data_IF_038961289181
#
_entry.id   IF_038961289181
#
_cell.length_a   1.000
_cell.length_b   1.000
_cell.length_c   1.000
_cell.angle_alpha   90.00
_cell.angle_beta   90.00
_cell.angle_gamma   90.00
#
_symmetry.space_group_name_H-M   'P 1'
#
loop_
_entity.id
_entity.type
_entity.pdbx_description
1 polymer ?
#
# COMPACT_ATOMS: atom_id res chain seq x y z
N UNK A 1 48.30 -23.80 30.55
CA UNK A 1 49.01 -22.59 30.10
C UNK A 1 49.32 -21.76 28.89
N UNK A 2 49.51 -23.04 27.38
CA UNK A 2 50.16 -22.36 26.30
C UNK A 2 48.70 -21.70 25.77
N UNK A 3 47.31 -21.67 25.94
CA UNK A 3 46.21 -21.05 25.49
C UNK A 3 46.04 -19.78 25.68
N UNK A 4 46.18 -19.74 27.39
CA UNK A 4 46.38 -18.17 28.20
C UNK A 4 47.61 -17.26 27.66
N UNK A 5 48.36 -17.97 27.49
CA UNK A 5 49.22 -17.12 26.70
C UNK A 5 49.27 -15.95 25.23
N UNK A 6 48.89 -16.98 24.35
CA UNK A 6 48.45 -16.85 23.01
C UNK A 6 47.36 -15.78 23.06
N UNK A 7 46.42 -16.13 24.02
CA UNK A 7 45.18 -15.29 24.10
C UNK A 7 45.88 -13.68 24.54
N UNK A 8 46.32 -13.65 25.74
CA UNK A 8 47.28 -12.47 26.31
C UNK A 8 47.99 -11.91 25.30
N UNK A 9 48.59 -12.43 24.83
CA UNK A 9 49.39 -11.94 23.41
C UNK A 9 48.31 -10.97 22.10
N UNK A 10 47.16 -12.20 21.38
CA UNK A 10 46.69 -11.27 21.44
C UNK A 10 45.92 -10.50 21.84
N UNK A 11 45.41 -10.33 23.21
CA UNK A 11 44.93 -9.13 23.53
C UNK A 11 45.58 -8.21 23.70
N UNK A 12 47.29 -8.43 23.36
CA UNK A 12 48.60 -6.87 23.41
C UNK A 12 48.34 -6.64 22.40
N UNK A 13 48.49 -7.21 21.28
CA UNK A 13 48.57 -6.91 20.14
C UNK A 13 47.64 -6.11 18.78
N UNK A 14 46.38 -6.15 20.02
CA UNK A 14 45.13 -5.43 19.33
C UNK A 14 45.15 -3.97 20.07
N UNK A 15 45.51 -3.90 21.07
CA UNK A 15 45.89 -2.44 21.57
C UNK A 15 46.72 -0.92 21.36
N UNK A 16 47.22 -1.52 19.94
CA UNK A 16 48.16 -0.08 19.34
C UNK A 16 47.09 0.32 18.20
N UNK A 17 46.35 -0.31 17.74
CA UNK A 17 45.14 0.42 16.65
C UNK A 17 44.25 1.03 16.99
N UNK A 18 44.05 0.40 18.20
CA UNK A 18 42.42 0.87 18.81
C UNK A 18 42.48 2.45 19.29
N UNK A 19 43.39 2.67 19.59
CA UNK A 19 43.32 4.36 20.45
C UNK A 19 43.03 5.07 19.58
N UNK A 20 44.16 5.08 18.21
CA UNK A 20 43.62 6.77 17.34
C UNK A 20 42.41 6.54 16.69
N UNK A 21 41.47 5.65 16.63
CA UNK A 21 40.61 5.22 15.95
C UNK A 21 39.49 5.85 16.44
N UNK A 22 38.82 5.16 18.20
CA UNK A 22 38.29 5.45 19.35
C UNK A 22 38.49 6.96 19.31
N UNK A 23 39.78 7.65 19.49
CA UNK A 23 39.82 9.35 19.21
C UNK A 23 38.75 9.82 18.27
N UNK A 24 39.06 9.51 16.88
CA UNK A 24 38.92 9.89 16.00
C UNK A 24 37.59 10.09 16.30
N UNK A 25 36.87 8.78 16.41
CA UNK A 25 35.26 8.74 16.24
C UNK A 25 34.92 9.71 17.22
N UNK A 26 35.33 9.77 18.10
CA UNK A 26 34.65 10.91 19.10
C UNK A 26 34.84 12.30 18.65
N UNK A 27 35.91 12.51 18.11
CA UNK A 27 36.01 14.03 17.45
C UNK A 27 34.53 14.12 16.28
N UNK A 28 34.90 13.29 15.59
CA UNK A 28 32.94 12.81 14.64
C UNK A 28 32.20 12.76 15.46
N UNK A 29 31.73 12.23 15.99
CA UNK A 29 30.65 12.50 16.76
C UNK A 29 30.61 13.99 17.51
N UNK A 30 31.47 14.23 17.94
CA UNK A 30 31.04 15.97 18.50
C UNK A 30 31.36 17.22 17.86
N UNK A 31 31.36 17.05 16.38
CA UNK A 31 31.17 18.07 15.34
C UNK A 31 29.76 18.01 14.93
N UNK A 32 29.17 19.42 14.89
CA UNK A 32 28.04 20.02 13.93
C UNK A 32 27.94 19.46 12.74
N UNK A 33 26.64 19.75 12.70
CA UNK A 33 25.96 19.28 10.76
C UNK A 33 26.51 19.98 10.11
N UNK A 34 27.10 21.34 10.39
CA UNK A 34 27.60 22.14 9.70
C UNK A 34 29.32 22.43 8.92
N UNK A 35 29.79 21.73 10.31
CA UNK A 35 31.47 21.30 10.44
C UNK A 35 31.52 19.67 9.63
N UNK A 36 30.12 18.60 9.95
CA UNK A 36 30.90 18.14 9.02
C UNK A 36 30.53 17.71 7.37
N UNK A 37 29.61 18.62 7.07
CA UNK A 37 29.27 19.42 5.72
C UNK A 37 30.72 19.59 5.28
N UNK A 38 31.46 20.64 5.72
CA UNK A 38 32.68 21.41 5.56
C UNK A 38 33.65 20.16 5.68
N UNK A 39 33.72 19.46 6.65
CA UNK A 39 34.41 17.91 6.04
C UNK A 39 34.47 17.00 4.72
N UNK A 40 33.29 16.90 4.72
CA UNK A 40 32.49 16.60 3.67
C UNK A 40 33.23 16.71 2.40
N UNK A 41 33.11 18.25 1.57
CA UNK A 41 33.36 19.12 0.99
C UNK A 41 34.67 18.98 0.86
N UNK A 42 35.97 19.78 1.84
CA UNK A 42 36.92 19.37 1.98
C UNK A 42 37.43 17.61 1.28
N UNK A 43 36.99 16.55 1.98
CA UNK A 43 36.81 15.16 1.29
C UNK A 43 36.87 15.41 -0.24
N UNK A 44 35.81 16.06 -0.62
CA UNK A 44 35.11 16.20 -2.23
C UNK A 44 36.73 16.28 -2.67
N UNK A 45 36.15 17.69 -2.31
CA UNK A 45 37.84 18.22 -3.37
C UNK A 45 39.26 18.12 -3.36
N UNK A 46 39.35 17.34 -2.24
CA UNK A 46 40.76 16.63 -2.05
C UNK A 46 41.06 15.55 -2.65
N UNK A 47 40.13 14.68 -2.77
CA UNK A 47 39.54 13.37 -3.79
C UNK A 47 39.44 13.79 -5.20
N UNK A 48 38.35 14.66 -5.61
CA UNK A 48 37.97 15.11 -6.97
C UNK A 48 38.28 16.36 -7.60
N UNK A 49 38.94 16.85 -6.98
CA UNK A 49 39.58 18.26 -7.19
C UNK A 49 40.93 18.17 -7.52
N UNK A 50 41.94 19.40 -7.79
CA UNK A 50 43.14 19.93 -7.59
C UNK A 50 43.42 20.26 -5.87
N UNK A 51 44.50 20.11 -5.75
CA UNK A 51 45.62 19.72 -4.40
C UNK A 51 45.43 20.86 -4.34
N UNK A 52 45.79 22.08 -4.41
CA UNK A 52 45.29 23.85 -4.69
C UNK A 52 44.38 23.91 -4.16
N UNK A 53 43.51 23.54 -4.53
CA UNK A 53 41.71 24.07 -4.28
C UNK A 53 41.29 23.71 -2.83
N UNK A 54 41.98 22.27 -2.69
CA UNK A 54 41.44 21.76 -1.35
C UNK A 54 42.36 22.69 0.14
N UNK A 55 43.33 23.08 -0.65
CA UNK A 55 44.65 23.60 0.47
C UNK A 55 43.58 25.02 0.97
N UNK A 56 43.56 25.78 -0.18
CA UNK A 56 42.39 27.14 -0.68
C UNK A 56 41.17 27.12 0.37
N UNK A 57 40.25 26.24 0.20
CA UNK A 57 39.16 25.61 0.87
C UNK A 57 39.51 25.63 2.50
N UNK A 58 40.43 24.68 2.76
CA UNK A 58 40.52 24.19 4.01
C UNK A 58 41.14 25.82 4.90
N UNK A 59 41.60 26.48 4.08
CA UNK A 59 42.50 27.73 5.01
C UNK A 59 41.38 28.79 5.31
N UNK A 60 40.11 28.46 4.40
CA UNK A 60 38.90 29.22 4.60
C UNK A 60 38.21 29.07 5.13
N UNK A 61 38.17 27.87 5.74
CA UNK A 61 37.01 27.30 6.72
C UNK A 61 37.75 26.66 7.65
N UNK A 62 39.27 27.16 7.82
CA UNK A 62 39.81 26.62 9.10
C UNK A 62 39.22 27.21 10.61
N UNK A 63 38.54 28.34 10.33
CA UNK A 63 38.27 28.90 11.64
C UNK A 63 36.70 28.19 12.38
N UNK A 64 36.09 27.70 11.41
CA UNK A 64 34.91 26.42 11.80
C UNK A 64 35.04 25.89 12.33
N UNK A 65 36.56 25.51 12.19
CA UNK A 65 37.20 23.64 12.07
C UNK A 65 38.33 23.93 13.55
N UNK A 66 37.77 24.41 14.51
CA UNK A 66 39.04 25.13 15.66
C UNK A 66 40.07 23.59 16.20
N UNK A 67 39.13 22.30 16.32
CA UNK A 67 39.60 21.76 17.21
C UNK A 67 40.42 20.19 16.19
N UNK A 68 40.59 20.61 15.59
CA UNK A 68 40.89 19.32 13.76
C UNK A 68 42.48 19.93 13.38
N UNK A 69 43.46 19.43 13.76
CA UNK A 69 44.86 19.02 12.88
C UNK A 69 44.70 18.93 11.48
N UNK A 70 45.32 19.63 10.41
CA UNK A 70 45.45 18.76 8.77
C UNK A 70 44.88 17.41 8.42
N UNK A 71 46.18 16.69 9.43
CA UNK A 71 46.17 14.93 9.38
C UNK A 71 45.02 14.54 9.61
N UNK A 72 44.51 15.07 11.17
CA UNK A 72 43.30 14.85 11.42
C UNK A 72 41.86 14.63 10.19
N UNK A 73 41.76 16.16 10.29
CA UNK A 73 40.97 16.62 8.52
C UNK A 73 41.06 15.93 7.71
N UNK A 74 42.30 15.65 7.45
CA UNK A 74 42.09 14.35 5.89
C UNK A 74 41.50 13.17 5.93
N UNK A 75 42.06 12.59 6.99
CA UNK A 75 41.65 10.98 7.57
C UNK A 75 40.54 11.06 8.01
N UNK A 76 39.88 12.24 8.38
CA UNK A 76 38.07 11.84 8.80
C UNK A 76 37.30 12.50 7.44
N UNK A 77 37.81 13.09 6.69
CA UNK A 77 36.91 13.78 5.22
C UNK A 77 36.82 12.52 4.32
N UNK A 78 38.15 11.27 4.19
CA UNK A 78 38.19 10.33 3.41
C UNK A 78 37.43 9.47 4.41
N UNK A 79 37.52 8.77 5.65
CA UNK A 79 36.18 8.03 6.23
C UNK A 79 34.91 8.61 5.97
N UNK A 80 34.86 9.83 5.88
CA UNK A 80 33.18 10.63 5.73
C UNK A 80 32.85 10.24 4.58
N UNK A 81 33.73 10.53 3.41
CA UNK A 81 33.24 10.36 2.12
C UNK A 81 32.94 9.04 2.21
N UNK A 82 33.75 8.30 2.31
CA UNK A 82 33.74 6.78 1.51
C UNK A 82 32.72 6.27 2.34
N UNK A 83 31.82 6.11 3.87
CA UNK A 83 30.87 6.36 4.34
C UNK A 83 29.10 6.78 4.36
N UNK A 84 29.71 8.02 3.51
CA UNK A 84 28.20 9.07 3.49
C UNK A 84 27.31 8.65 1.73
N UNK A 85 26.28 8.54 2.09
CA UNK A 85 25.22 7.95 0.99
C UNK A 85 24.94 9.15 0.59
N UNK A 86 25.05 9.67 -0.58
CA UNK A 86 23.85 11.10 -1.37
C UNK A 86 22.68 11.10 -1.12
N UNK A 87 21.52 11.20 -0.70
CA UNK A 87 20.57 11.52 -0.86
C UNK A 87 20.07 12.61 -1.55
N UNK A 88 19.36 12.65 -2.78
CA UNK A 88 19.32 13.67 -3.71
C UNK A 88 17.48 13.45 -3.43
N UNK A 89 17.32 14.73 -2.55
CA UNK A 89 15.61 15.60 -2.59
C UNK A 89 15.25 16.11 -4.14
N UNK A 90 14.81 15.28 -5.09
CA UNK A 90 14.29 16.14 -5.89
C UNK A 90 13.20 16.99 -5.65
N UNK A 91 12.86 17.97 -6.53
CA UNK A 91 12.56 19.08 -6.41
C UNK A 91 11.74 19.64 -7.06
N UNK A 92 11.62 18.44 -8.29
CA UNK A 92 10.74 19.04 -9.79
C UNK A 92 10.26 17.25 -10.36
N UNK A 93 9.93 16.57 -10.97
CA UNK A 93 9.67 15.06 -11.79
C UNK A 93 10.73 15.88 -13.01
N UNK A 94 11.64 15.09 -12.92
CA UNK A 94 12.31 15.36 -14.77
C UNK A 94 11.92 14.47 -15.40
N UNK A 95 12.26 14.68 -17.08
CA UNK A 95 11.88 13.65 -18.57
C UNK A 95 12.87 12.66 -17.83
N UNK A 96 13.25 12.21 -17.88
CA UNK A 96 14.20 11.23 -16.98
C UNK A 96 14.02 10.38 -16.00
N UNK A 97 12.88 10.58 -14.83
CA UNK A 97 12.26 9.65 -14.24
C UNK A 97 11.08 9.55 -14.51
N UNK A 98 10.47 10.32 -15.31
CA UNK A 98 9.52 9.60 -15.89
C UNK A 98 9.74 8.82 -17.53
N UNK A 99 10.28 8.76 -17.92
CA UNK A 99 10.68 7.86 -18.92
C UNK A 99 11.84 6.45 -17.68
N UNK A 100 12.47 6.82 -16.62
CA UNK A 100 12.29 5.30 -16.02
C UNK A 100 11.02 4.94 -15.60
N UNK A 101 9.82 5.38 -14.70
CA UNK A 101 8.97 5.22 -14.67
C UNK A 101 7.58 4.66 -16.23
N UNK A 102 8.47 4.95 -17.07
CA UNK A 102 7.89 4.07 -18.04
C UNK A 102 8.39 2.80 -18.42
N UNK A 103 9.36 3.00 -18.25
CA UNK A 103 10.55 1.63 -18.18
C UNK A 103 10.10 0.49 -17.41
N UNK A 104 10.22 0.96 -16.14
CA UNK A 104 9.78 0.22 -14.75
C UNK A 104 8.32 -0.18 -15.18
N UNK A 105 7.51 0.62 -15.70
CA UNK A 105 5.50 0.34 -15.74
C UNK A 105 5.64 -0.83 -17.47
N UNK A 106 6.97 -0.89 -18.61
CA UNK A 106 6.56 -2.05 -18.85
C UNK A 106 7.33 -3.05 -18.77
N UNK A 107 8.25 -3.26 -17.83
CA UNK A 107 8.77 -4.30 -17.05
C UNK A 107 7.70 -4.91 -16.15
N UNK A 108 6.93 -4.52 -15.34
CA UNK A 108 6.05 -4.38 -14.29
C UNK A 108 5.05 -5.22 -15.54
N UNK A 109 4.55 -4.77 -16.06
CA UNK A 109 3.42 -5.45 -17.45
C UNK A 109 3.68 -6.52 -18.11
N UNK A 110 5.21 -6.36 -18.55
CA UNK A 110 6.00 -7.87 -18.96
C UNK A 110 5.74 -8.96 -17.73
N UNK A 111 5.39 -8.69 -16.88
CA UNK A 111 5.65 -9.35 -15.49
C UNK A 111 4.29 -10.03 -14.95
N UNK A 112 3.82 -9.13 -15.39
CA UNK A 112 1.58 -9.40 -14.84
C UNK A 112 1.50 -10.16 -16.30
N UNK A 113 2.10 -10.21 -17.66
CA UNK A 113 1.54 -10.87 -18.76
C UNK A 113 2.22 -12.66 -18.31
N UNK A 114 3.24 -12.25 -17.77
CA UNK A 114 3.76 -13.60 -17.74
C UNK A 114 3.40 -14.37 -16.37
N UNK A 115 2.86 -13.37 -15.70
CA UNK A 115 2.23 -14.13 -14.45
C UNK A 115 0.76 -14.70 -14.73
N UNK A 116 0.11 -14.03 -15.74
CA UNK A 116 -1.42 -14.06 -16.22
C UNK A 116 -1.62 -15.41 -16.95
N UNK A 117 -0.10 -15.57 -17.77
CA UNK A 117 0.29 -16.62 -19.10
C UNK A 117 0.38 -18.37 -18.08
N UNK A 118 1.10 -17.60 -16.82
CA UNK A 118 1.73 -18.84 -15.80
C UNK A 118 0.09 -19.10 -15.06
N UNK A 119 -0.37 -18.59 -14.89
CA UNK A 119 -2.17 -18.57 -13.80
C UNK A 119 -3.27 -18.99 -14.92
N UNK A 120 -2.80 -18.90 -16.40
CA UNK A 120 -3.83 -19.39 -17.28
C UNK A 120 -2.94 -20.99 -17.66
N UNK A 121 -2.20 -21.26 -17.76
CA UNK A 121 -1.18 -22.63 -17.87
C UNK A 121 -1.84 -23.52 -17.00
N UNK A 122 -1.06 -23.03 -14.81
CA UNK A 122 -1.83 -23.31 -13.87
C UNK A 122 -2.98 -23.70 -13.82
N UNK A 123 -3.99 -23.02 -14.18
CA UNK A 123 -5.45 -23.02 -14.60
C UNK A 123 -5.79 -24.16 -15.31
N UNK A 124 -5.33 -24.36 -16.95
CA UNK A 124 -5.21 -25.14 -17.25
C UNK A 124 -4.52 -26.67 -16.76
N UNK A 125 -3.84 -26.75 -16.41
CA UNK A 125 -3.22 -27.88 -15.57
C UNK A 125 -4.24 -28.07 -14.17
N UNK A 126 -4.85 -27.23 -13.28
CA UNK A 126 -5.98 -27.49 -12.20
C UNK A 126 -7.35 -27.98 -12.51
N UNK A 127 -7.63 -27.94 -13.84
CA UNK A 127 -8.54 -28.77 -14.53
C UNK A 127 -8.94 -30.18 -14.32
N UNK A 128 -7.02 -30.62 -14.15
CA UNK A 128 -6.78 -32.08 -14.10
C UNK A 128 -6.48 -32.84 -12.75
N UNK A 129 -6.56 -31.75 -12.04
CA UNK A 129 -6.39 -32.19 -10.58
C UNK A 129 -7.71 -31.55 -9.62
N UNK A 130 -8.94 -32.09 -9.26
CA UNK A 130 -10.16 -31.77 -8.33
C UNK A 130 -9.39 -32.66 -7.39
N UNK A 131 -9.66 -31.79 -6.46
CA UNK A 131 -9.40 -32.38 -4.60
C UNK A 131 -8.52 -31.51 -3.87
N UNK A 132 -7.47 -30.94 -4.08
CA UNK A 132 -6.52 -30.53 -3.43
C UNK A 132 -6.71 -29.81 -2.28
N UNK A 133 -7.23 -28.80 -2.60
CA UNK A 133 -8.08 -27.62 -1.83
C UNK A 133 -8.52 -28.05 -0.97
N UNK A 134 -10.13 -29.35 -1.16
CA UNK A 134 -10.76 -29.99 0.02
C UNK A 134 -10.47 -31.20 0.45
N UNK A 135 -8.87 -31.23 0.05
CA UNK A 135 -7.80 -32.18 1.13
C UNK A 135 -7.36 -31.63 2.45
N UNK A 136 -6.77 -29.94 1.68
CA UNK A 136 -6.38 -28.83 2.80
C UNK A 136 -7.36 -28.39 3.82
N UNK A 137 -8.17 -28.24 3.58
CA UNK A 137 -9.62 -28.17 4.44
C UNK A 137 -9.78 -28.91 5.31
N UNK A 138 -10.07 -30.05 4.50
CA UNK A 138 -10.55 -31.19 5.41
C UNK A 138 -9.10 -31.80 6.85
N UNK A 139 -8.43 -31.62 6.38
CA UNK A 139 -6.82 -31.59 7.39
C UNK A 139 -6.69 -30.72 8.31
N UNK A 140 -6.34 -29.56 7.88
CA UNK A 140 -7.11 -28.36 8.60
C UNK A 140 -8.07 -27.89 9.96
N UNK A 141 -9.22 -28.96 9.32
CA UNK A 141 -10.47 -28.42 10.11
C UNK A 141 -10.66 -29.05 11.49
N UNK A 142 -9.94 -29.63 12.01
CA UNK A 142 -9.99 -30.40 12.96
C UNK A 142 -9.07 -29.82 13.95
N UNK A 143 -8.17 -29.26 13.43
CA UNK A 143 -6.70 -28.43 14.58
C UNK A 143 -7.33 -27.20 14.90
N UNK A 144 -8.28 -26.22 13.71
CA UNK A 144 -8.57 -25.30 13.93
C UNK A 144 -9.95 -25.12 14.94
N UNK A 145 -11.08 -26.56 15.18
CA UNK A 145 -12.01 -26.51 15.71
C UNK A 145 -11.61 -27.04 17.35
N UNK A 146 -10.48 -27.60 17.59
CA UNK A 146 -9.43 -27.85 18.56
C UNK A 146 -8.71 -26.53 19.27
N UNK A 147 -8.37 -25.52 18.71
CA UNK A 147 -7.82 -24.13 18.84
C UNK A 147 -8.94 -23.37 19.35
N UNK A 148 -10.38 -23.08 18.54
CA UNK A 148 -11.12 -22.59 18.31
C UNK A 148 -12.58 -22.45 19.38
N UNK A 149 -12.61 -23.10 20.75
CA UNK A 149 -13.92 -23.64 21.24
C UNK A 149 -15.09 -22.12 21.70
N UNK A 150 -15.90 -22.29 21.74
CA UNK A 150 -16.95 -21.08 21.60
C UNK A 150 -17.22 -20.20 22.63
N UNK A 151 -16.92 -20.54 23.85
CA UNK A 151 -17.87 -19.64 25.03
C UNK A 151 -16.57 -18.85 26.12
N UNK A 152 -15.52 -19.34 26.25
CA UNK A 152 -15.17 -18.33 27.65
C UNK A 152 -13.72 -17.95 26.74
N UNK A 153 -13.42 -18.45 25.20
CA UNK A 153 -12.60 -17.43 24.32
C UNK A 153 -12.14 -16.03 23.53
N UNK A 154 -13.65 -15.91 23.63
CA UNK A 154 -14.19 -14.35 22.91
C UNK A 154 -13.58 -13.43 24.14
N UNK A 155 -13.38 -13.10 25.26
CA UNK A 155 -13.30 -11.87 25.92
C UNK A 155 -11.91 -12.22 26.14
N UNK A 156 -11.26 -13.53 26.38
CA UNK A 156 -10.27 -13.86 26.57
C UNK A 156 -8.83 -13.61 25.38
N UNK A 157 -9.40 -13.85 24.11
CA UNK A 157 -8.46 -13.50 22.62
C UNK A 157 -8.93 -11.76 22.78
N UNK A 158 -10.07 -11.29 22.95
CA UNK A 158 -9.99 -9.74 23.17
C UNK A 158 -8.93 -8.85 23.78
N UNK A 159 -8.63 -9.46 25.70
CA UNK A 159 -7.51 -8.96 26.11
C UNK A 159 -6.27 -9.46 25.26
N UNK A 160 -5.94 -10.69 25.62
CA UNK A 160 -4.83 -10.92 24.21
C UNK A 160 -5.21 -9.55 22.94
N UNK A 161 -6.00 -9.69 22.02
CA UNK A 161 -5.95 -8.75 20.93
C UNK A 161 -5.43 -7.42 21.53
N UNK A 162 -6.03 -6.93 22.79
CA UNK A 162 -6.11 -5.57 23.49
C UNK A 162 -4.43 -5.28 23.53
N UNK A 163 -4.03 -6.46 24.54
CA UNK A 163 -2.29 -6.39 24.98
C UNK A 163 -1.86 -6.30 23.48
N UNK A 164 -2.00 -7.26 22.84
CA UNK A 164 -0.94 -7.13 21.32
C UNK A 164 -0.78 -5.71 20.53
N UNK A 165 -1.98 -5.14 20.76
CA UNK A 165 -1.75 -4.00 20.37
C UNK A 165 -1.41 -2.97 21.23
N UNK A 166 -1.33 -3.32 22.55
CA UNK A 166 -1.00 -2.09 23.64
C UNK A 166 0.73 -2.36 23.47
N UNK A 167 0.88 -3.50 23.39
CA UNK A 167 2.66 -3.42 24.03
C UNK A 167 3.55 -4.05 22.77
N UNK A 168 2.51 -4.62 21.64
CA UNK A 168 3.16 -4.47 20.63
C UNK A 168 4.22 -3.20 20.26
N UNK A 169 4.07 -2.02 20.20
CA UNK A 169 4.99 -0.58 20.65
C UNK A 169 6.56 -1.09 21.14
N UNK A 170 6.61 -1.88 22.33
CA UNK A 170 7.60 -2.21 22.76
C UNK A 170 8.59 -2.99 22.20
N UNK A 171 7.99 -3.96 21.40
CA UNK A 171 8.97 -4.89 20.57
C UNK A 171 9.82 -3.94 19.33
N UNK A 172 11.44 -4.11 19.68
CA UNK A 172 12.19 -3.50 19.21
C UNK A 172 12.03 -4.02 17.57
N UNK A 173 11.72 -5.50 17.31
CA UNK A 173 12.05 -5.85 15.67
C UNK A 173 10.41 -5.66 15.11
N UNK A 174 11.19 -4.83 14.38
CA UNK A 174 9.77 -4.37 12.87
C UNK A 174 9.11 -4.97 12.18
N UNK A 175 9.87 -6.68 12.28
CA UNK A 175 8.56 -7.46 11.47
C UNK A 175 7.61 -8.30 12.50
N UNK A 176 7.98 -8.60 13.74
CA UNK A 176 7.05 -9.32 14.88
C UNK A 176 6.62 -8.37 15.36
N UNK A 177 6.92 -7.02 15.62
CA UNK A 177 6.31 -5.66 16.10
C UNK A 177 5.37 -5.64 15.35
N UNK A 178 5.21 -5.57 13.41
CA UNK A 178 4.12 -5.59 13.17
C UNK A 178 2.98 -6.64 13.17
N UNK A 179 3.97 -8.19 13.22
CA UNK A 179 2.91 -9.55 13.05
C UNK A 179 1.32 -9.24 14.83
N UNK A 180 2.44 -8.64 15.32
CA UNK A 180 1.97 -8.67 17.15
C UNK A 180 0.75 -7.57 16.89
N UNK A 181 1.27 -6.36 16.22
CA UNK A 181 0.26 -5.77 16.31
C UNK A 181 -0.91 -5.94 14.99
N UNK A 182 -0.79 -6.09 13.80
CA UNK A 182 -1.82 -6.89 13.69
C UNK A 182 -3.00 -7.83 13.92
N UNK A 183 -1.93 -8.71 14.29
CA UNK A 183 -2.79 -9.64 14.86
C UNK A 183 -3.59 -9.30 16.13
N UNK A 184 -3.10 -8.38 16.75
CA UNK A 184 -4.03 -8.09 17.98
C UNK A 184 -5.10 -6.79 17.53
N UNK A 185 -5.10 -6.36 16.35
CA UNK A 185 -5.77 -5.61 15.80
C UNK A 185 -6.84 -6.61 15.15
N UNK A 186 -6.48 -7.43 15.07
CA UNK A 186 -7.73 -8.16 13.71
C UNK A 186 -8.15 -9.06 14.91
N UNK A 187 -7.80 -9.64 16.33
CA UNK A 187 -8.54 -10.39 16.80
C UNK A 187 -9.04 -9.41 17.48
N UNK A 188 -9.03 -8.16 17.86
CA UNK A 188 -9.81 -7.37 18.51
C UNK A 188 -11.18 -6.86 17.60
N UNK A 189 -11.19 -6.70 16.75
CA UNK A 189 -12.23 -6.47 15.52
C UNK A 189 -12.78 -7.84 15.84
N UNK A 190 -12.51 -9.32 15.28
CA UNK A 190 -13.06 -10.08 15.03
C UNK A 190 -13.99 -10.66 16.93
N UNK A 191 -13.44 -10.79 17.40
CA UNK A 191 -13.92 -10.70 19.23
C UNK A 191 -15.17 -9.82 19.52
N UNK A 192 -14.47 -8.32 18.97
CA UNK A 192 -15.80 -7.47 19.42
C UNK A 192 -16.73 -7.58 18.25
N UNK A 193 -17.01 -8.05 16.99
CA UNK A 193 -17.42 -7.90 16.17
C UNK A 193 -19.00 -9.28 16.78
N UNK A 194 -18.02 -10.65 17.52
CA UNK A 194 -18.53 -11.74 18.14
C UNK A 194 -19.20 -11.05 19.14
N UNK A 195 -18.79 -10.26 20.16
CA UNK A 195 -19.57 -9.87 21.12
C UNK A 195 -21.08 -9.37 20.86
N UNK A 196 -20.63 -8.21 19.75
CA UNK A 196 -22.00 -7.51 19.74
C UNK A 196 -23.07 -8.20 18.45
N UNK A 197 -22.49 -9.28 18.32
CA UNK A 197 -23.52 -10.20 17.21
C UNK A 197 -24.34 -11.15 17.99
N UNK A 198 -23.66 -11.74 19.44
CA UNK A 198 -23.65 -12.66 19.93
C UNK A 198 -24.01 -14.26 19.55
N UNK A 199 -22.57 -13.82 18.51
CA UNK A 199 -22.56 -15.24 18.05
C UNK A 199 -21.08 -15.68 18.39
N UNK A 200 -20.56 -16.75 18.40
CA UNK A 200 -19.47 -17.01 18.77
C UNK A 200 -18.49 -17.94 17.65
N UNK A 201 -19.14 -17.61 16.67
CA UNK A 201 -18.91 -18.65 15.53
C UNK A 201 -18.50 -17.78 14.40
N UNK A 202 -17.56 -18.01 13.70
CA UNK A 202 -16.86 -16.92 12.62
C UNK A 202 -18.68 -17.14 11.54
N UNK A 203 -18.82 -18.47 11.30
CA UNK A 203 -19.71 -18.82 10.02
C UNK A 203 -21.19 -17.96 10.45
N UNK A 204 -21.24 -18.12 11.82
CA UNK A 204 -22.49 -17.19 11.86
C UNK A 204 -22.83 -16.08 12.35
N UNK A 205 -21.99 -15.09 12.57
CA UNK A 205 -21.79 -14.29 12.52
C UNK A 205 -21.66 -13.06 11.28
N UNK A 206 -20.73 -14.25 10.61
CA UNK A 206 -20.52 -13.73 8.78
C UNK A 206 -22.10 -13.53 8.01
N UNK A 207 -23.02 -14.72 8.44
CA UNK A 207 -23.98 -14.94 7.74
C UNK A 207 -24.81 -13.44 8.52
N UNK A 208 -25.51 -13.64 9.93
CA UNK A 208 -26.01 -12.26 10.32
C UNK A 208 -25.57 -11.03 9.79
N UNK A 209 -24.21 -10.70 9.65
CA UNK A 209 -23.66 -9.62 8.95
C UNK A 209 -24.09 -9.78 7.82
N UNK A 210 -24.12 -10.47 6.88
CA UNK A 210 -24.49 -10.29 5.53
C UNK A 210 -25.93 -10.45 5.41
N UNK A 211 -26.50 -11.19 6.17
CA UNK A 211 -28.06 -10.99 6.33
C UNK A 211 -28.58 -9.46 6.68
N UNK A 212 -27.85 -8.56 7.07
CA UNK A 212 -28.18 -7.31 7.66
C UNK A 212 -27.19 -6.22 6.90
N UNK A 213 -26.70 -6.85 5.78
CA UNK A 213 -26.67 -5.93 4.43
C UNK A 213 -27.33 -6.21 3.78
N UNK A 214 -27.68 -7.13 3.14
CA UNK A 214 -29.08 -8.01 2.43
C UNK A 214 -30.34 -7.09 2.42
N UNK A 215 -30.80 -7.04 3.54
CA UNK A 215 -31.92 -6.36 4.19
C UNK A 215 -31.93 -4.73 4.76
N UNK A 216 -32.79 -4.11 4.21
CA UNK A 216 -32.66 -2.37 4.42
C UNK A 216 -33.20 -2.15 5.48
N UNK A 217 -34.19 -2.66 6.23
CA UNK A 217 -34.98 -2.53 7.47
C UNK A 217 -34.18 -2.33 8.63
N UNK A 218 -32.90 -2.65 8.73
CA UNK A 218 -32.21 -2.96 10.12
C UNK A 218 -30.92 -1.62 10.21
N UNK A 219 -30.94 -0.51 9.93
CA UNK A 219 -29.34 -0.02 9.98
C UNK A 219 -28.54 0.23 11.52
N UNK A 220 -29.45 0.35 12.17
CA UNK A 220 -29.05 0.48 14.01
C UNK A 220 -28.28 -0.53 14.02
N UNK A 221 -28.73 -1.99 13.37
CA UNK A 221 -27.71 -3.48 13.79
C UNK A 221 -27.00 -3.40 12.82
N UNK A 222 -26.43 -3.13 11.96
CA UNK A 222 -25.32 -2.67 11.05
C UNK A 222 -24.37 -1.96 11.12
N UNK A 223 -24.88 -0.69 12.39
CA UNK A 223 -23.61 0.06 12.94
C UNK A 223 -23.21 -1.03 14.43
N UNK A 224 -24.29 -1.49 14.69
CA UNK A 224 -23.74 -1.90 16.38
C UNK A 224 -22.83 -3.24 15.44
N UNK A 225 -23.01 -3.73 14.74
CA UNK A 225 -22.43 -5.21 14.51
C UNK A 225 -20.91 -4.89 13.66
N UNK A 226 -20.96 -3.74 12.76
CA UNK A 226 -19.61 -3.51 11.46
C UNK A 226 -19.14 -2.02 11.88
N UNK A 227 -20.09 -1.29 12.45
CA UNK A 227 -19.67 0.39 12.88
C UNK A 227 -18.68 0.45 14.15
N UNK A 228 -19.30 0.24 15.11
CA UNK A 228 -18.59 -0.07 16.56
C UNK A 228 -17.45 -0.84 16.67
N UNK A 229 -17.15 -2.07 15.99
CA UNK A 229 -16.20 -2.85 15.61
C UNK A 229 -14.77 -1.57 15.02
N UNK A 230 -15.30 -1.52 14.15
CA UNK A 230 -14.81 -0.34 12.83
C UNK A 230 -14.05 0.72 13.36
N UNK A 231 -14.61 1.81 14.42
CA UNK A 231 -14.41 2.64 15.17
C UNK A 231 -13.62 2.81 16.15
N UNK A 232 -13.56 1.30 17.29
CA UNK A 232 -12.56 0.79 18.14
C UNK A 232 -11.52 0.74 17.37
N UNK A 233 -11.45 -0.06 16.24
CA UNK A 233 -10.30 -0.23 15.49
C UNK A 233 -9.50 0.92 14.93
N UNK A 234 -10.37 1.70 14.65
CA UNK A 234 -9.82 2.94 14.36
C UNK A 234 -9.23 3.64 15.35
N UNK A 235 -10.01 4.00 16.22
CA UNK A 235 -8.64 4.30 17.31
C UNK A 235 -7.81 3.80 18.05
N UNK A 236 -7.79 2.70 17.77
CA UNK A 236 -6.54 1.64 18.46
C UNK A 236 -5.41 1.87 17.38
N UNK A 237 -5.81 1.64 16.09
CA UNK A 237 -4.68 2.13 15.26
C UNK A 237 -3.93 3.46 15.47
N UNK A 238 -5.05 4.72 14.95
CA UNK A 238 -4.35 5.93 15.89
C UNK A 238 -3.61 6.08 17.16
N UNK A 239 -4.06 5.20 18.45
CA UNK A 239 -2.83 5.01 19.22
C UNK A 239 -1.72 4.35 18.59
N UNK A 240 -1.85 3.30 18.31
CA UNK A 240 -0.26 2.73 17.33
C UNK A 240 0.37 3.86 16.85
N UNK A 241 -0.27 4.70 16.02
CA UNK A 241 0.34 5.75 15.00
C UNK A 241 1.22 7.10 15.71
N UNK A 242 0.73 6.65 17.38
CA UNK A 242 1.23 7.38 18.18
C UNK A 242 2.66 7.78 18.73
N UNK A 243 2.85 5.69 19.43
CA UNK A 243 3.54 5.01 19.86
C UNK A 243 4.51 4.99 19.02
N UNK A 244 4.40 3.93 17.85
CA UNK A 244 5.44 4.20 16.33
C UNK A 244 5.43 5.07 15.65
N UNK A 245 6.48 5.20 15.23
CA UNK A 245 7.12 6.25 13.85
C UNK A 245 7.15 5.49 12.96
N UNK A 246 6.44 4.46 12.77
CA UNK A 246 6.28 4.12 11.26
C UNK A 246 5.02 4.24 10.77
N UNK A 247 5.34 4.54 9.30
CA UNK A 247 4.19 5.77 8.42
C UNK A 247 3.27 4.78 7.79
N UNK A 248 3.36 3.38 7.37
CA UNK A 248 2.61 2.45 6.94
C UNK A 248 0.98 2.50 7.80
N UNK A 249 0.89 2.89 9.03
CA UNK A 249 -0.22 1.96 10.48
C UNK A 249 -1.07 4.08 9.44
N UNK A 250 -1.12 4.99 9.06
CA UNK A 250 -1.25 6.01 8.16
C UNK A 250 -2.49 5.51 7.19
N UNK A 251 -1.73 4.61 6.15
CA UNK A 251 -2.75 4.00 5.56
C UNK A 251 -3.52 3.15 5.90
N UNK A 252 -3.41 2.25 7.08
CA UNK A 252 -4.57 0.98 7.86
C UNK A 252 -5.96 1.78 8.20
N UNK A 253 -5.46 3.23 8.88
CA UNK A 253 -6.52 3.99 9.42
C UNK A 253 -7.72 4.33 8.52
N UNK A 254 -7.60 4.43 7.71
CA UNK A 254 -8.47 4.92 6.89
C UNK A 254 -9.52 3.77 5.87
N UNK A 255 -9.27 2.26 6.21
CA UNK A 255 -10.14 1.23 5.77
C UNK A 255 -10.88 1.11 7.18
N UNK A 256 -10.84 1.14 8.18
CA UNK A 256 -12.11 0.82 9.18
C UNK A 256 -12.33 1.88 9.19
N UNK A 257 -11.82 3.11 9.21
CA UNK A 257 -12.29 4.88 9.16
C UNK A 257 -13.73 4.14 8.73
N UNK A 258 -13.42 4.20 6.74
CA UNK A 258 -14.53 4.36 5.81
C UNK A 258 -15.61 3.01 6.36
N UNK A 259 -15.10 2.08 6.61
CA UNK A 259 -16.07 1.12 7.06
C UNK A 259 -17.15 1.60 8.36
N UNK A 260 -16.65 2.38 9.15
CA UNK A 260 -17.20 2.62 10.50
C UNK A 260 -18.20 4.11 9.26
N UNK A 261 -18.26 4.81 8.74
CA UNK A 261 -19.00 5.88 7.94
C UNK A 261 -19.69 5.10 6.93
N UNK A 262 -19.34 4.31 6.53
CA UNK A 262 -20.55 3.68 5.38
C UNK A 262 -21.46 2.83 5.95
N UNK A 263 -21.92 2.08 7.26
CA UNK A 263 -22.20 1.67 8.25
C UNK A 263 -23.01 2.33 8.71
N UNK A 264 -22.52 4.07 9.30
CA UNK A 264 -23.79 4.79 9.68
C UNK A 264 -24.85 4.62 9.69
N UNK A 265 -26.14 4.81 10.31
CA UNK A 265 -27.54 4.74 9.52
C UNK A 265 -28.09 5.48 8.84
N UNK A 266 -27.36 7.65 9.11
CA UNK A 266 -27.77 8.36 8.01
C UNK A 266 -27.60 7.70 6.47
N UNK A 267 -26.57 7.41 6.62
CA UNK A 267 -25.95 7.34 5.21
C UNK A 267 -26.38 5.72 4.48
N UNK A 268 -26.74 5.09 5.27
CA UNK A 268 -27.66 3.80 5.05
C UNK A 268 -29.14 4.15 4.34
N UNK A 269 -29.38 5.32 5.04
CA UNK A 269 -31.28 5.43 4.63
C UNK A 269 -30.97 6.51 3.42
N UNK A 270 -29.90 7.32 3.03
CA UNK A 270 -29.24 7.85 1.84
C UNK A 270 -29.03 7.14 0.50
N UNK A 271 -28.96 5.63 1.03
CA UNK A 271 -28.03 4.23 -0.22
C UNK A 271 -29.24 4.66 -1.42
N UNK A 272 -30.41 4.97 -1.35
CA UNK A 272 -31.19 4.84 -2.61
C UNK A 272 -31.29 6.14 -3.63
N UNK A 273 -30.75 7.30 -2.73
CA UNK A 273 -30.39 8.69 -3.19
C UNK A 273 -29.41 8.86 -3.75
N UNK A 274 -28.19 8.30 -2.98
CA UNK A 274 -27.01 8.22 -4.10
C UNK A 274 -27.15 7.59 -4.99
N UNK A 275 -27.44 6.44 -4.63
CA UNK A 275 -27.31 5.08 -6.17
C UNK A 275 -27.80 5.53 -7.70
N UNK A 276 -28.86 6.74 -7.43
CA UNK A 276 -29.65 6.76 -7.95
C UNK A 276 -28.86 8.27 -9.05
N UNK A 277 -27.61 8.68 -8.45
CA UNK A 277 -26.58 9.98 -9.21
C UNK A 277 -25.49 8.76 -9.96
N UNK A 278 -25.62 7.42 -9.49
CA UNK A 278 -24.34 6.72 -10.20
C UNK A 278 -24.85 5.96 -10.99
N UNK A 279 -26.75 5.85 -11.44
CA UNK A 279 -27.62 5.08 -12.11
C UNK A 279 -28.14 5.86 -12.47
N UNK A 280 -28.67 7.15 -13.06
CA UNK A 280 -29.61 8.25 -13.37
C UNK A 280 -30.54 7.31 -14.42
N UNK A 281 -30.05 6.05 -15.24
CA UNK A 281 -31.18 5.81 -16.37
C UNK A 281 -31.87 4.69 -15.96
N UNK A 282 -31.90 4.37 -14.33
CA UNK A 282 -32.40 3.11 -14.51
C UNK A 282 -34.07 2.64 -14.10
N UNK A 283 -33.91 1.84 -15.33
CA UNK A 283 -35.85 1.42 -15.62
C UNK A 283 -36.33 0.40 -14.83
N UNK A 284 -35.77 0.08 -14.12
CA UNK A 284 -35.67 -1.55 -12.98
C UNK A 284 -35.21 -1.01 -11.67
N UNK A 285 -35.87 -1.89 -10.52
CA UNK A 285 -35.05 -1.38 -9.30
C UNK A 285 -33.77 -2.21 -9.43
N UNK A 286 -32.45 -1.28 -9.13
CA UNK A 286 -31.45 -1.92 -8.87
C UNK A 286 -31.02 -2.89 -7.45
N UNK A 287 -30.49 -3.69 -8.25
CA UNK A 287 -30.40 -4.42 -6.99
C UNK A 287 -30.03 -3.55 -5.81
N UNK A 288 -30.33 -4.19 -4.14
CA UNK A 288 -29.98 -3.81 -3.10
C UNK A 288 -28.13 -3.81 -3.05
N UNK A 289 -27.43 -4.53 -3.12
CA UNK A 289 -26.00 -4.86 -3.43
C UNK A 289 -25.25 -3.74 -4.09
N UNK A 290 -26.08 -3.71 -5.01
CA UNK A 290 -25.22 -2.87 -6.38
C UNK A 290 -25.71 -1.14 -6.22
N UNK A 291 -27.45 -0.62 -5.42
CA UNK A 291 -27.42 0.64 -5.13
C UNK A 291 -26.39 0.83 -4.24
N UNK A 292 -25.77 -0.19 -2.60
CA UNK A 292 -25.14 0.26 -1.58
C UNK A 292 -23.51 0.53 -2.40
N UNK A 293 -22.98 -0.11 -3.65
CA UNK A 293 -21.86 -0.20 -3.96
C UNK A 293 -21.64 1.54 -4.64
N UNK A 294 -22.67 1.80 -5.63
CA UNK A 294 -23.13 2.53 -6.18
C UNK A 294 -22.89 4.14 -4.82
N UNK A 295 -23.69 3.85 -3.89
CA UNK A 295 -23.77 4.99 -2.99
C UNK A 295 -22.61 5.05 -2.20
N UNK A 296 -21.32 4.19 -1.79
CA UNK A 296 -20.21 3.87 -1.21
C UNK A 296 -19.56 4.64 -2.29
N UNK A 297 -19.41 4.74 -3.82
CA UNK A 297 -18.65 5.45 -4.76
C UNK A 297 -19.07 6.93 -4.56
N UNK A 298 -20.54 7.42 -4.38
CA UNK A 298 -20.72 8.65 -4.36
C UNK A 298 -20.57 9.20 -3.25
N UNK A 299 -20.37 8.62 -2.06
CA UNK A 299 -19.79 9.26 -0.90
C UNK A 299 -18.19 9.04 -0.86
N UNK A 300 -17.87 8.34 -1.21
CA UNK A 300 -16.16 8.16 -1.29
C UNK A 300 -15.64 9.18 -2.92
N UNK A 301 -16.80 9.67 -3.55
CA UNK A 301 -16.01 10.55 -4.76
C UNK A 301 -15.81 11.82 -4.44
N UNK A 302 -17.12 12.38 -3.15
CA UNK A 302 -17.27 13.54 -2.20
C UNK A 302 -16.08 13.38 -1.41
N UNK A 303 -15.93 12.54 -0.23
CA UNK A 303 -14.45 12.82 0.16
C UNK A 303 -13.10 12.88 -0.21
N UNK A 304 -12.92 12.45 -1.70
CA UNK A 304 -11.83 12.69 -2.58
C UNK A 304 -11.65 14.13 -2.83
N UNK A 305 -13.09 14.57 -3.45
CA UNK A 305 -13.16 16.11 -4.50
C UNK A 305 -12.79 16.93 -2.75
N UNK A 306 -13.07 16.42 -1.38
CA UNK A 306 -13.32 17.97 -0.09
C UNK A 306 -11.81 17.49 0.20
N UNK A 307 -10.99 16.48 0.06
CA UNK A 307 -9.78 15.59 0.27
C UNK A 307 -8.70 17.00 -0.73
N UNK A 308 -8.97 16.83 -2.06
CA UNK A 308 -8.05 17.91 -2.35
C UNK A 308 -8.13 19.31 -2.55
N UNK A 309 -9.81 19.73 -1.96
CA UNK A 309 -9.60 21.04 -1.48
C UNK A 309 -9.16 21.79 -0.18
N UNK A 310 -8.42 20.83 0.42
CA UNK A 310 -7.78 20.95 1.79
C UNK A 310 -6.81 21.77 1.83
N UNK A 311 -6.62 22.47 2.61
CA UNK A 311 -5.49 23.79 2.80
C UNK A 311 -3.89 22.36 3.16
N UNK A 312 -3.88 21.62 3.31
CA UNK A 312 -2.98 20.16 3.79
C UNK A 312 -3.97 19.39 3.30
N UNK A 313 -3.00 18.52 2.04
CA UNK A 313 -3.92 17.41 1.55
C UNK A 313 -3.51 16.17 2.35
N UNK A 314 -4.25 15.32 2.97
CA UNK A 314 -3.48 14.23 3.73
C UNK A 314 -2.98 13.08 2.44
N UNK A 315 -1.85 13.31 2.21
CA UNK A 315 -1.80 12.35 1.08
C UNK A 315 -1.83 10.92 1.15
N UNK A 316 -1.82 10.43 2.31
CA UNK A 316 -1.69 8.77 2.61
C UNK A 316 -3.12 8.33 2.27
N UNK A 317 -3.94 9.15 3.08
CA UNK A 317 -5.27 8.93 2.65
C UNK A 317 -5.98 8.93 1.75
N UNK A 318 -6.02 9.83 0.80
CA UNK A 318 -5.78 10.23 -0.49
C UNK A 318 -5.46 8.77 -1.15
N UNK A 319 -4.41 8.39 -1.58
CA UNK A 319 -4.01 7.31 -2.28
C UNK A 319 -5.10 6.08 -1.82
N UNK A 320 -5.30 5.87 -0.11
CA UNK A 320 -6.27 4.42 0.06
C UNK A 320 -7.57 4.87 -0.59
N UNK A 321 -8.06 6.40 -0.66
CA UNK A 321 -9.57 6.17 -0.87
C UNK A 321 -9.79 6.27 -2.81
N UNK A 322 -8.27 6.75 -3.45
CA UNK A 322 -8.06 6.23 -4.84
C UNK A 322 -8.44 5.06 -5.37
N UNK A 323 -7.72 4.07 -4.51
CA UNK A 323 -7.17 2.92 -4.97
C UNK A 323 -8.83 2.43 -4.63
N UNK A 324 -9.78 2.38 -3.35
CA UNK A 324 -10.52 2.05 -3.23
C UNK A 324 -11.67 2.55 -4.36
N UNK A 325 -12.21 3.68 -4.56
CA UNK A 325 -12.70 4.19 -6.11
C UNK A 325 -12.68 3.85 -7.14
N UNK A 326 -10.93 3.23 -7.18
CA UNK A 326 -10.55 2.52 -8.73
C UNK A 326 -11.17 1.20 -8.56
N UNK A 327 -11.02 0.25 -7.48
CA UNK A 327 -11.61 -1.02 -7.77
C UNK A 327 -12.98 -0.94 -7.49
N UNK A 328 -13.81 -0.10 -7.16
CA UNK A 328 -15.15 0.04 -6.27
C UNK A 328 -15.95 0.74 -8.41
N UNK A 329 -15.40 1.44 -8.72
CA UNK A 329 -15.81 1.94 -10.24
C UNK A 329 -15.53 0.85 -11.14
N UNK A 330 -14.02 -0.25 -11.02
CA UNK A 330 -14.17 -1.06 -11.99
C UNK A 330 -14.80 -2.13 -11.53
N UNK A 331 -15.05 -1.98 -10.90
CA UNK A 331 -16.49 -3.28 -10.23
C UNK A 331 -17.83 -3.24 -10.78
N UNK A 332 -18.01 -1.49 -10.57
CA UNK A 332 -19.14 -1.27 -11.24
C UNK A 332 -19.26 -1.27 -12.78
N UNK A 333 -18.52 -0.98 -13.65
CA UNK A 333 -18.19 -0.97 -14.97
C UNK A 333 -18.30 -2.40 -15.28
N UNK A 334 -18.60 -3.55 -14.51
CA UNK A 334 -18.48 -5.16 -15.04
C UNK A 334 -20.11 -5.21 -15.61
N UNK A 335 -20.89 -5.61 -16.78
CA UNK A 335 -22.10 -5.50 -16.95
C UNK A 335 -22.52 -7.07 -16.46
N UNK A 336 -21.66 -7.79 -16.08
CA UNK A 336 -22.03 -9.30 -15.68
C UNK A 336 -22.45 -8.98 -14.19
N UNK A 337 -21.81 -8.60 -13.77
CA UNK A 337 -22.20 -8.03 -12.01
C UNK A 337 -23.62 -7.32 -12.25
N UNK A 338 -23.37 -5.94 -12.82
CA UNK A 338 -24.27 -5.39 -12.06
C UNK A 338 -25.85 -5.46 -13.20
N UNK A 339 -25.45 -5.72 -14.27
CA UNK A 339 -26.84 -5.93 -15.32
C UNK A 339 -27.97 -4.63 -15.12
N UNK A 340 -26.91 -3.00 -15.47
CA UNK A 340 -28.10 -2.02 -15.28
C UNK A 340 -28.57 -1.33 -16.48
N UNK A 341 -28.05 -2.51 -17.17
CA UNK A 341 -29.30 -1.67 -18.90
C UNK A 341 -28.06 -0.90 -19.51
N UNK A 342 -28.42 -0.81 -20.94
CA UNK A 342 -27.27 -0.42 -21.72
C UNK A 342 -26.63 1.27 -21.56
N UNK A 343 -27.70 2.05 -21.40
CA UNK A 343 -27.45 3.09 -20.82
C UNK A 343 -26.75 3.81 -19.62
N UNK A 344 -27.05 3.10 -18.63
CA UNK A 344 -26.38 3.09 -17.38
C UNK A 344 -24.65 2.84 -17.64
N UNK A 345 -24.66 0.88 -18.32
CA UNK A 345 -23.63 1.06 -18.62
C UNK A 345 -22.61 1.70 -19.27
N UNK A 346 -23.09 2.21 -20.45
CA UNK A 346 -22.58 3.37 -20.89
C UNK A 346 -21.64 4.27 -20.23
N UNK A 347 -22.79 4.99 -19.60
CA UNK A 347 -22.34 6.27 -18.39
C UNK A 347 -21.06 5.80 -17.30
N UNK A 348 -21.66 4.48 -16.57
CA UNK A 348 -20.49 4.03 -15.64
C UNK A 348 -19.20 3.84 -16.46
N UNK A 349 -19.00 3.04 -17.31
CA UNK A 349 -17.91 3.76 -18.60
C UNK A 349 -17.68 4.75 -18.46
N UNK A 350 -17.66 5.58 -19.09
CA UNK A 350 -17.59 7.23 -19.13
C UNK A 350 -17.12 7.73 -17.26
N UNK A 351 -17.41 7.70 -16.41
CA UNK A 351 -17.45 8.10 -15.15
C UNK A 351 -16.27 7.30 -14.91
N UNK A 352 -16.15 5.84 -14.90
CA UNK A 352 -14.54 4.97 -14.51
C UNK A 352 -13.44 5.85 -15.43
N UNK A 353 -13.50 5.81 -16.75
CA UNK A 353 -12.48 6.47 -17.35
C UNK A 353 -12.17 8.06 -16.99
N UNK A 354 -12.80 8.86 -16.65
CA UNK A 354 -12.69 10.37 -16.23
C UNK A 354 -12.39 10.08 -14.96
N UNK A 355 -12.48 9.58 -13.75
CA UNK A 355 -11.94 8.84 -12.56
C UNK A 355 -10.11 8.42 -12.98
N UNK A 356 -10.04 7.51 -13.22
CA UNK A 356 -8.76 7.02 -13.67
C UNK A 356 -7.90 8.03 -14.28
N UNK A 357 -8.58 8.90 -15.23
CA UNK A 357 -7.33 10.24 -15.74
C UNK A 357 -7.39 11.04 -14.79
N UNK A 358 -8.23 11.12 -13.79
CA UNK A 358 -8.46 12.45 -12.92
C UNK A 358 -7.36 12.20 -12.25
N UNK A 359 -7.46 10.53 -11.54
CA UNK A 359 -6.57 10.22 -10.66
C UNK A 359 -4.77 10.57 -11.21
N UNK A 360 -4.68 9.58 -12.30
CA UNK A 360 -3.19 10.15 -12.66
C UNK A 360 -2.61 11.61 -12.51
N UNK A 361 -3.69 12.22 -13.30
CA UNK A 361 -3.46 14.36 -13.68
C UNK A 361 -3.20 14.44 -11.97
N UNK A 362 -3.96 14.36 -10.81
CA UNK A 362 -4.13 14.23 -9.77
C UNK A 362 -2.68 13.63 -9.20
N UNK A 363 -2.37 13.03 -9.33
CA UNK A 363 -0.97 12.38 -8.80
C UNK A 363 0.01 13.24 -9.47
N UNK A 364 -0.06 13.65 -10.78
CA UNK A 364 1.30 13.93 -11.05
C UNK A 364 1.45 15.33 -11.09
N UNK A 365 0.38 16.00 -10.65
CA UNK A 365 0.37 17.55 -10.35
C UNK A 365 0.53 17.70 -8.69
N UNK A 366 0.62 16.54 -7.51
CA UNK A 366 0.73 16.47 -6.60
C UNK A 366 2.14 16.08 -6.33
N UNK A 367 3.09 15.75 -7.27
CA UNK A 367 4.00 15.02 -7.11
C UNK A 367 4.24 13.54 -6.40
N UNK A 368 3.04 13.16 -6.41
CA UNK A 368 2.75 11.60 -5.95
C UNK A 368 2.29 10.63 -6.75
N UNK A 369 3.53 10.12 -7.02
CA UNK A 369 4.22 8.75 -8.17
C UNK A 369 3.13 7.97 -7.96
N UNK A 370 3.30 6.97 -6.49
CA UNK A 370 1.85 5.79 -6.18
C UNK A 370 0.83 6.45 -6.83
N UNK A 371 0.06 7.39 -6.74
CA UNK A 371 -1.37 8.04 -6.93
C UNK A 371 -1.49 7.89 -8.45
N UNK A 372 -0.51 8.22 -9.70
CA UNK A 372 -0.54 8.24 -10.84
C UNK A 372 -0.22 6.64 -10.99
N UNK A 373 0.48 6.04 -10.34
CA UNK A 373 0.74 4.42 -10.62
C UNK A 373 -0.67 3.53 -10.63
N UNK A 374 -1.40 3.96 -9.85
CA UNK A 374 -2.86 3.67 -9.23
C UNK A 374 -3.77 3.81 -10.59
N UNK A 375 -3.99 5.03 -10.88
CA UNK A 375 -4.77 5.62 -11.99
C UNK A 375 -4.37 4.64 -13.32
N UNK A 376 -3.30 4.94 -13.59
CA UNK A 376 -2.48 4.20 -14.60
C UNK A 376 -2.99 2.55 -14.56
N UNK A 377 -2.46 1.97 -13.62
CA UNK A 377 -2.87 0.61 -13.22
C UNK A 377 -4.57 -0.01 -13.30
N UNK A 378 -5.01 1.08 -12.61
CA UNK A 378 -6.73 0.91 -13.41
C UNK A 378 -6.86 0.99 -14.87
N UNK A 379 -6.40 2.13 -15.06
CA UNK A 379 -6.68 2.19 -16.68
C UNK A 379 -6.31 0.89 -17.38
N UNK A 380 -4.80 0.36 -17.36
CA UNK A 380 -4.96 -1.06 -17.31
C UNK A 380 -5.83 -2.01 -17.15
N UNK A 381 -6.63 -2.49 -16.27
CA UNK A 381 -7.38 -3.06 -15.75
C UNK A 381 -8.57 -3.13 -16.56
N UNK A 382 -9.12 -1.84 -16.40
CA UNK A 382 -10.19 -1.34 -17.07
C UNK A 382 -10.35 -2.11 -18.75
N UNK A 383 -8.94 -1.52 -19.49
CA UNK A 383 -9.09 -2.35 -20.78
C UNK A 383 -9.18 -3.86 -20.88
N UNK A 384 -8.80 -4.42 -19.94
CA UNK A 384 -8.66 -5.79 -20.06
C UNK A 384 -10.36 -6.27 -19.64
N UNK A 385 -10.74 -5.50 -18.51
CA UNK A 385 -12.44 -5.39 -18.43
C UNK A 385 -13.08 -5.71 -19.48
N UNK A 386 -12.49 -4.95 -20.28
CA UNK A 386 -13.44 -4.47 -21.52
C UNK A 386 -13.19 -5.69 -22.78
N UNK A 387 -11.65 -5.82 -22.70
CA UNK A 387 -11.71 -6.87 -23.72
C UNK A 387 -12.48 -8.22 -23.40
N UNK A 388 -12.08 -8.41 -22.12
CA UNK A 388 -13.57 -9.58 -21.98
C UNK A 388 -14.84 -9.28 -21.92
N UNK A 389 -15.23 -8.35 -21.91
CA UNK A 389 -17.07 -8.08 -21.84
C UNK A 389 -17.32 -7.79 -23.16
N UNK A 390 -16.68 -7.33 -24.30
CA UNK A 390 -17.06 -6.69 -25.75
C UNK A 390 -17.33 -8.12 -26.61
N UNK A 391 -16.60 -9.15 -26.34
CA UNK A 391 -17.06 -10.44 -27.24
C UNK A 391 -17.92 -10.93 -26.48
N UNK A 392 -18.30 -11.17 -24.69
CA UNK A 392 -19.49 -11.20 -24.88
C UNK A 392 -21.15 -10.98 -24.93
N UNK A 393 -20.42 -9.35 -25.28
CA UNK A 393 -21.97 -8.50 -25.40
C UNK A 393 -22.26 -9.02 -26.59
N UNK A 394 -21.55 -9.45 -27.74
CA UNK A 394 -21.49 -9.63 -29.69
C UNK A 394 -22.18 -11.19 -29.20
N UNK A 395 -22.49 -11.74 -28.31
CA UNK A 395 -22.99 -13.01 -27.97
C UNK A 395 -21.83 -14.22 -28.16
N UNK A 396 -20.99 -14.00 -27.89
CA UNK A 396 -19.72 -15.18 -27.66
C UNK A 396 -19.84 -15.41 -26.25
N UNK A 397 -19.23 -17.03 -25.88
CA UNK A 397 -19.71 -17.47 -24.83
C UNK A 397 -18.06 -17.95 -24.32
N UNK A 398 -17.23 -17.66 -23.06
CA UNK A 398 -16.13 -17.73 -23.06
C UNK A 398 -16.49 -19.19 -22.10
N UNK A 399 -17.43 -19.82 -21.53
CA UNK A 399 -17.44 -21.06 -20.75
C UNK A 399 -16.57 -22.26 -21.44
N UNK A 400 -16.22 -22.28 -22.40
CA UNK A 400 -15.41 -23.40 -22.74
C UNK A 400 -14.13 -22.75 -23.42
N UNK A 401 -13.90 -21.96 -23.57
CA UNK A 401 -12.67 -21.00 -24.02
C UNK A 401 -12.20 -19.98 -23.22
N UNK A 402 -12.22 -20.26 -21.66
CA UNK A 402 -11.73 -19.18 -20.56
C UNK A 402 -10.10 -19.19 -20.82
N UNK A 403 -9.23 -20.43 -21.07
CA UNK A 403 -7.60 -20.46 -21.29
C UNK A 403 -7.36 -19.83 -22.57
N UNK A 404 -8.21 -19.42 -23.89
CA UNK A 404 -7.78 -19.09 -24.93
C UNK A 404 -7.89 -17.25 -24.70
N UNK A 405 -9.07 -16.59 -23.89
CA UNK A 405 -9.35 -15.82 -23.64
C UNK A 405 -8.06 -15.23 -22.46
N UNK A 406 -7.39 -15.95 -21.95
CA UNK A 406 -6.82 -15.46 -21.08
C UNK A 406 -5.38 -15.32 -21.63
N UNK A 407 -5.27 -16.12 -22.49
CA UNK A 407 -3.91 -16.13 -23.51
C UNK A 407 -3.67 -15.01 -23.98
N UNK A 408 -4.63 -14.40 -25.07
CA UNK A 408 -5.42 -13.03 -25.59
C UNK A 408 -5.14 -12.49 -24.96
N UNK A 409 -5.33 -12.42 -23.47
CA UNK A 409 -5.62 -11.21 -22.49
C UNK A 409 -4.04 -10.88 -22.39
N UNK A 410 -3.10 -11.93 -22.46
CA UNK A 410 -1.54 -12.15 -21.88
C UNK A 410 -0.99 -11.25 -22.99
N UNK A 411 -1.15 -11.80 -24.38
CA UNK A 411 -0.68 -11.24 -25.87
C UNK A 411 -0.94 -9.78 -25.82
N UNK A 412 -2.35 -9.46 -25.46
CA UNK A 412 -2.12 -8.22 -25.51
C UNK A 412 -1.93 -7.08 -25.13
N UNK A 413 -1.74 -7.29 -23.30
CA UNK A 413 -0.47 -7.19 -22.42
C UNK A 413 0.68 -6.73 -22.97
N UNK A 414 1.34 -7.62 -23.20
CA UNK A 414 2.35 -8.09 -24.12
C UNK A 414 2.58 -7.38 -25.13
N UNK A 415 1.47 -7.17 -26.26
CA UNK A 415 1.90 -5.80 -27.08
C UNK A 415 1.88 -4.76 -26.68
N UNK A 416 1.32 -4.14 -25.79
CA UNK A 416 1.13 -2.67 -24.82
C UNK A 416 2.51 -2.53 -24.40
N UNK A 417 2.87 -3.60 -23.70
CA UNK A 417 4.83 -3.71 -22.70
C UNK A 417 5.49 -3.57 -24.03
N UNK A 418 5.52 -4.07 -25.49
CA UNK A 418 6.55 -3.73 -26.27
C UNK A 418 6.49 -2.29 -26.56
N UNK A 419 5.12 -2.02 -27.33
CA UNK A 419 4.49 -0.90 -27.64
C UNK A 419 5.09 0.46 -26.63
N UNK A 420 5.05 0.48 -25.69
CA UNK A 420 5.61 1.30 -24.77
C UNK A 420 7.14 1.20 -24.60
N UNK A 421 7.88 0.30 -24.99
CA UNK A 421 9.31 -0.28 -24.93
C UNK A 421 10.28 0.57 -26.22
N UNK A 422 9.06 0.23 -27.30
CA UNK A 422 9.76 0.59 -28.99
C UNK A 422 9.26 2.05 -28.93
N UNK A 423 8.31 2.73 -28.05
CA UNK A 423 7.96 4.06 -28.81
C UNK A 423 7.99 4.56 -27.23
N UNK A 424 8.76 4.73 -26.51
CA UNK A 424 8.81 5.52 -25.02
C UNK A 424 8.58 7.01 -25.59
N UNK A 425 8.30 7.71 -26.40
CA UNK A 425 8.06 9.37 -26.70
C UNK A 425 6.96 9.26 -26.94
N UNK A 426 6.32 8.68 -27.07
CA UNK A 426 4.26 8.92 -26.98
C UNK A 426 3.86 8.39 -25.53
N UNK A 427 4.56 8.47 -24.66
CA UNK A 427 4.11 8.17 -23.34
C UNK A 427 4.79 9.21 -22.34
N UNK A 428 5.42 10.45 -22.90
CA UNK A 428 6.64 11.14 -22.15
C UNK A 428 5.72 12.53 -22.25
N UNK A 429 4.11 12.38 -22.12
CA UNK A 429 3.06 13.65 -21.89
C UNK A 429 3.01 14.31 -20.85
N UNK A 430 4.43 15.46 -20.62
CA UNK A 430 4.90 16.02 -19.96
C UNK A 430 5.12 17.36 -20.43
N UNK A 431 4.42 18.50 -20.63
CA UNK A 431 5.31 19.52 -20.86
C UNK A 431 6.09 19.71 -19.65
N UNK A 432 7.65 20.49 -20.40
CA UNK A 432 9.06 21.03 -19.57
C UNK A 432 8.55 21.99 -18.74
#
# INVERSE_FOLDING_TARGET
MRIIKVLLCLLTICQTTMATDAALAKILESLTPGQKTILYQYGTLSTYADSTQAAHFWQEHQRELPLLTPQQADVLATELLSNTELVYTMKKPSRLLALRGVFTASRLLLGLAALIGAYALITLLGKYIPGLLKWLIRYFSPAFRWLFSPRMLTWELFIIGAAGVYFGPQIPDLVIRTIVIHAGLFLAWAQLTAVFTCKDLFRHYKEEIMHTFTHADKPFKAFLYVSVPAIITSLAILWVIRECPDSWYRYEVAVPAMIAVFTLPPLRRMERIFSRLIFPFATSQVKVKDQRVGAYVVITLVVWVVMLLLPVIPMESLLVLTVFLAGALLLLSIEDLVRCGIKNYIWLQLLTLIFLCAAILTGSQLGMLLLAWTGLGGLLVFVLIKYWEIPMLLGWSWKNKKAWGALGMALLIWGIAVLIRSRPEWFALFPG
#
